data_IF_438665765463
#
_entry.id   IF_438665765463
#
_cell.length_a   1.000
_cell.length_b   1.000
_cell.length_c   1.000
_cell.angle_alpha   90.00
_cell.angle_beta   90.00
_cell.angle_gamma   90.00
#
_symmetry.space_group_name_H-M   'P 1'
#
loop_
_entity.id
_entity.type
_entity.pdbx_description
1 polymer ?
#
# COMPACT_ATOMS: atom_id res chain seq x y z
N UNK A 1 -16.64 -7.15 6.70
CA UNK A 1 -16.56 -6.71 5.25
C UNK A 1 -15.37 -6.55 5.08
N UNK A 2 -14.54 -6.89 4.10
CA UNK A 2 -13.48 -6.10 3.50
C UNK A 2 -13.75 -4.73 2.89
N UNK A 3 -12.20 -4.37 3.96
CA UNK A 3 -12.34 -2.96 3.63
C UNK A 3 -10.63 -2.68 3.26
N UNK A 4 -10.83 -1.24 2.52
CA UNK A 4 -9.70 -1.61 2.08
C UNK A 4 -8.51 -0.80 3.29
N UNK A 5 -9.05 0.09 4.46
CA UNK A 5 -7.63 -0.38 5.88
C UNK A 5 -6.99 -1.68 6.16
N UNK A 6 -7.50 -2.64 5.53
CA UNK A 6 -7.11 -3.92 6.30
C UNK A 6 -6.17 -3.93 5.11
N UNK A 7 -6.53 -3.92 3.42
CA UNK A 7 -5.71 -3.96 2.56
C UNK A 7 -4.31 -3.23 2.89
N UNK A 8 -4.94 -1.75 2.98
CA UNK A 8 -3.94 -0.53 3.27
C UNK A 8 -2.68 -1.04 4.49
N UNK A 9 -3.41 -2.00 5.15
CA UNK A 9 -2.36 -2.50 6.59
C UNK A 9 -1.56 -3.16 6.15
N UNK A 10 -2.45 -4.04 5.84
CA UNK A 10 -1.57 -4.96 5.03
C UNK A 10 -0.26 -4.98 3.76
N UNK A 11 -0.51 -3.93 3.20
CA UNK A 11 0.40 -3.14 2.32
C UNK A 11 1.35 -2.77 2.74
N UNK A 12 1.14 -1.91 3.86
CA UNK A 12 1.66 -0.88 4.77
C UNK A 12 2.98 -1.87 5.48
N UNK A 13 2.38 -3.13 6.05
CA UNK A 13 3.46 -3.99 6.43
C UNK A 13 4.65 -4.55 5.81
N UNK A 14 3.82 -5.03 4.48
CA UNK A 14 4.74 -5.54 3.77
C UNK A 14 6.06 -4.54 3.27
N UNK A 15 5.48 -3.34 3.32
CA UNK A 15 6.63 -2.44 2.74
C UNK A 15 7.31 -2.46 3.65
N UNK A 16 7.22 -1.93 4.83
CA UNK A 16 8.15 -1.94 5.77
C UNK A 16 8.94 -2.93 6.11
N UNK A 17 8.26 -4.33 6.29
CA UNK A 17 9.64 -5.21 5.83
C UNK A 17 10.00 -5.63 5.09
N UNK A 18 10.09 -4.75 3.94
CA UNK A 18 11.04 -4.59 2.63
C UNK A 18 11.67 -3.73 2.77
N UNK A 19 11.87 -2.71 3.65
CA UNK A 19 12.97 -1.82 4.31
C UNK A 19 12.79 -0.33 3.98
N UNK A 20 11.49 -0.25 3.45
CA UNK A 20 10.91 1.08 3.22
C UNK A 20 10.41 1.82 4.69
N UNK A 21 10.52 3.16 5.05
CA UNK A 21 10.31 3.81 5.85
C UNK A 21 8.25 4.10 5.94
N UNK A 22 7.72 4.03 6.92
CA UNK A 22 6.42 3.89 7.34
C UNK A 22 5.66 5.14 7.06
N UNK A 23 6.89 6.29 6.88
CA UNK A 23 6.26 7.18 5.88
C UNK A 23 5.81 7.31 4.68
N UNK A 24 7.35 6.66 3.67
CA UNK A 24 6.61 6.45 2.42
C UNK A 24 6.38 5.64 2.37
N UNK A 25 5.70 4.79 2.75
CA UNK A 25 5.14 3.98 2.38
C UNK A 25 3.48 4.13 2.34
N UNK A 26 3.52 4.59 3.49
CA UNK A 26 1.97 5.76 4.06
C UNK A 26 1.99 6.65 2.76
N UNK A 27 2.54 7.38 2.20
CA UNK A 27 2.28 8.22 1.48
C UNK A 27 2.17 7.79 -0.22
N UNK A 28 2.62 6.64 -0.52
CA UNK A 28 2.42 5.86 -1.60
C UNK A 28 1.11 5.51 -2.03
N UNK A 29 1.34 4.76 -0.38
CA UNK A 29 -0.40 3.90 -0.56
C UNK A 29 -1.52 4.67 -0.61
N UNK A 30 -1.52 6.06 0.37
CA UNK A 30 -2.61 7.09 0.11
C UNK A 30 -3.02 7.32 -1.35
N UNK A 31 -2.07 7.47 -2.10
CA UNK A 31 -2.30 7.99 -3.52
C UNK A 31 -2.87 6.56 -4.25
N UNK A 32 -2.23 5.42 -4.00
CA UNK A 32 -2.54 4.54 -4.57
C UNK A 32 -3.96 4.25 -4.68
N UNK A 33 -4.71 4.00 -2.65
CA UNK A 33 -5.70 3.78 -2.81
C UNK A 33 -6.83 4.89 -3.15
N UNK A 34 -6.10 6.10 -3.51
CA UNK A 34 -7.52 6.64 -3.36
C UNK A 34 -7.65 6.78 -5.40
N UNK A 35 -6.53 6.29 -5.84
CA UNK A 35 -6.78 6.21 -7.16
C UNK A 35 -7.52 4.79 -7.88
N UNK A 36 -7.21 4.02 -6.96
CA UNK A 36 -7.54 2.64 -6.87
C UNK A 36 -8.12 2.13 -5.48
N UNK A 37 -9.36 2.21 -5.50
CA UNK A 37 -9.18 1.72 -4.23
C UNK A 37 -10.23 0.28 -3.43
N UNK A 38 -10.51 -0.36 -4.47
CA UNK A 38 -10.19 -1.66 -4.86
C UNK A 38 -8.77 -2.44 -5.31
N UNK A 39 -7.86 -1.71 -5.26
CA UNK A 39 -6.72 -2.46 -5.39
C UNK A 39 -6.51 -3.86 -4.07
N UNK A 40 -6.12 -4.49 -4.94
CA UNK A 40 -5.96 -5.87 -4.08
C UNK A 40 -4.59 -5.66 -3.15
N UNK A 41 -3.70 -6.40 -2.52
CA UNK A 41 -3.08 -6.35 -1.53
C UNK A 41 -1.86 -6.15 -2.34
N UNK A 42 -1.33 -7.35 -3.57
CA UNK A 42 -0.51 -7.93 -4.11
C UNK A 42 -0.32 -6.55 -5.14
N UNK A 43 -0.99 -6.33 -5.79
CA UNK A 43 -1.47 -5.02 -6.78
C UNK A 43 -0.68 -3.72 -5.99
N UNK A 44 -1.37 -3.40 -4.85
CA UNK A 44 -0.71 -2.91 -4.40
C UNK A 44 0.45 -2.33 -4.22
N UNK A 45 1.13 -3.63 -3.08
CA UNK A 45 2.54 -3.68 -2.96
C UNK A 45 3.05 -3.71 -4.09
N UNK A 46 2.55 -4.21 -5.50
CA UNK A 46 3.72 -3.89 -6.99
C UNK A 46 3.54 -2.70 -7.28
N UNK A 47 2.24 -1.75 -7.33
CA UNK A 47 2.49 -0.64 -7.63
C UNK A 47 3.17 0.37 -6.95
N UNK A 48 3.16 0.18 -5.34
CA UNK A 48 3.93 1.18 -4.94
C UNK A 48 5.01 1.11 -4.87
N UNK A 49 6.14 -0.05 -4.86
CA UNK A 49 7.06 0.01 -5.54
C UNK A 49 7.87 0.32 -6.38
N UNK A 50 7.02 0.89 -7.94
CA UNK A 50 7.46 1.35 -9.15
C UNK A 50 6.91 2.98 -8.07
N UNK A 51 6.57 3.45 -7.73
CA UNK A 51 6.18 4.97 -7.48
C UNK A 51 7.20 5.30 -6.07
N UNK A 52 8.00 4.34 -5.82
CA UNK A 52 9.08 4.75 -4.84
C UNK A 52 10.38 4.05 -5.54
#
# INVERSE_FOLDING_TARGET
SQVTSEVFDEAMSALVMLGFTKQMSQKALKKLFTAEPTITVEQAIKKALKMM
#
